data_IF_950733766616
#
_entry.id   IF_950733766616
#
_cell.length_a   1.000
_cell.length_b   1.000
_cell.length_c   1.000
_cell.angle_alpha   90.00
_cell.angle_beta   90.00
_cell.angle_gamma   90.00
#
_symmetry.space_group_name_H-M   'P 1'
#
loop_
_entity.id
_entity.type
_entity.pdbx_description
1 polymer ?
#
# COMPACT_ATOMS: atom_id res chain seq x y z
N UNK A 1 5.83 6.23 -9.69
CA UNK A 1 4.26 5.73 -10.44
C UNK A 1 3.63 5.31 -9.04
N UNK A 2 2.42 5.07 -8.54
CA UNK A 2 2.04 4.86 -7.10
C UNK A 2 0.30 4.76 -7.79
N UNK A 3 -0.07 3.48 -7.87
CA UNK A 3 -1.57 3.30 -8.08
C UNK A 3 -2.07 2.79 -6.66
N UNK A 4 -3.55 3.10 -6.88
CA UNK A 4 -4.72 2.63 -5.82
C UNK A 4 -5.50 1.92 -6.79
N UNK A 5 -6.30 0.96 -6.44
CA UNK A 5 -7.05 0.23 -7.04
C UNK A 5 -8.21 -0.51 -6.44
N UNK A 6 -9.34 -0.12 -6.59
CA UNK A 6 -10.37 -0.74 -5.80
C UNK A 6 -10.57 -1.97 -6.84
N UNK A 7 -11.02 -3.28 -6.35
CA UNK A 7 -11.92 -4.02 -7.02
C UNK A 7 -12.87 -4.52 -6.31
N UNK A 8 -14.01 -4.18 -5.84
CA UNK A 8 -15.54 -4.84 -5.35
C UNK A 8 -15.97 -5.72 -6.21
N UNK A 9 -15.24 -6.16 -7.09
CA UNK A 9 -16.16 -8.43 -7.64
C UNK A 9 -15.40 -9.43 -6.78
N UNK A 10 -14.39 -8.51 -6.54
CA UNK A 10 -13.01 -9.71 -5.73
C UNK A 10 -13.14 -9.20 -4.34
N UNK A 11 -13.75 -8.14 -3.75
CA UNK A 11 -13.31 -7.27 -2.98
C UNK A 11 -12.19 -7.15 -2.33
N UNK A 12 -11.46 -6.50 -2.48
CA UNK A 12 -9.98 -6.43 -2.29
C UNK A 12 -9.29 -4.88 -3.02
N UNK A 13 -8.66 -4.76 -2.13
CA UNK A 13 -7.65 -3.33 -2.50
C UNK A 13 -6.19 -3.34 -2.80
N UNK A 14 -6.17 -2.92 -4.18
CA UNK A 14 -4.43 -2.90 -4.55
C UNK A 14 -3.92 -1.51 -4.43
N UNK A 15 -2.93 -1.48 -3.80
CA UNK A 15 -1.74 -0.56 -3.28
C UNK A 15 -0.44 -0.98 -4.53
N UNK A 16 -0.06 -0.06 -5.21
CA UNK A 16 1.03 -0.18 -5.96
C UNK A 16 2.13 1.12 -5.37
N UNK A 17 3.37 1.02 -5.03
CA UNK A 17 3.91 2.52 -4.37
C UNK A 17 5.48 1.77 -5.26
N UNK A 18 6.01 2.71 -6.00
CA UNK A 18 7.12 2.44 -6.83
C UNK A 18 7.83 3.76 -7.51
N UNK A 19 9.00 4.05 -7.61
CA UNK A 19 9.73 5.16 -7.91
C UNK A 19 10.28 5.77 -6.58
N UNK A 20 10.48 7.23 -6.52
CA UNK A 20 10.54 8.50 -5.48
C UNK A 20 8.52 8.92 -5.60
N UNK A 21 8.60 9.24 -4.11
CA UNK A 21 7.43 9.36 -3.66
C UNK A 21 7.35 11.05 -3.42
N UNK A 22 7.08 11.76 -3.90
CA UNK A 22 7.12 13.66 -3.45
C UNK A 22 5.85 13.16 -2.63
N UNK A 23 5.78 14.45 -1.46
CA UNK A 23 4.67 14.53 -0.38
C UNK A 23 3.53 14.84 -0.81
N UNK A 24 3.39 15.73 -2.23
CA UNK A 24 1.74 15.67 -2.50
C UNK A 24 1.49 14.30 -3.37
N UNK A 25 2.37 13.39 -4.29
CA UNK A 25 1.94 11.98 -4.15
C UNK A 25 1.23 11.33 -3.13
N UNK A 26 2.08 11.47 -2.12
CA UNK A 26 2.04 10.55 -0.87
C UNK A 26 0.81 10.70 -0.08
N UNK A 27 0.20 12.21 -0.19
CA UNK A 27 -0.89 12.69 0.25
C UNK A 27 -2.48 11.99 -0.81
N UNK A 28 -1.94 12.25 -2.00
CA UNK A 28 -3.03 11.70 -2.90
C UNK A 28 -3.39 10.31 -2.61
N UNK A 29 -1.78 9.31 -2.37
CA UNK A 29 -2.21 7.87 -2.61
C UNK A 29 -2.86 7.73 -1.21
N UNK A 30 -3.02 8.29 -0.15
CA UNK A 30 -3.12 7.91 0.80
C UNK A 30 -4.43 8.71 0.98
N UNK A 31 -5.11 9.62 0.75
CA UNK A 31 -6.74 10.15 0.36
C UNK A 31 -7.42 8.67 -0.62
N UNK A 32 -6.64 7.99 -1.65
CA UNK A 32 -7.26 7.40 -2.34
C UNK A 32 -7.52 5.62 -1.71
N UNK A 33 -6.54 5.25 -0.64
CA UNK A 33 -6.53 4.00 0.05
C UNK A 33 -7.27 4.67 0.87
N UNK A 34 -7.89 5.59 1.86
CA UNK A 34 -9.23 6.22 2.54
C UNK A 34 -10.13 5.75 2.11
N UNK A 35 -9.84 6.36 0.85
CA UNK A 35 -11.53 6.49 0.30
C UNK A 35 -12.04 4.88 -0.06
N UNK A 36 -10.91 4.22 -0.72
CA UNK A 36 -11.11 2.92 -1.13
C UNK A 36 -11.59 1.59 -0.14
N UNK A 37 -10.82 2.09 0.82
CA UNK A 37 -11.29 1.55 1.93
C UNK A 37 -12.33 1.81 2.92
N UNK A 38 -12.92 2.72 2.33
CA UNK A 38 -14.60 2.57 2.86
C UNK A 38 -15.71 2.33 2.06
N UNK A 39 -15.35 2.53 0.77
CA UNK A 39 -16.69 1.52 -0.29
C UNK A 39 -16.06 0.24 -0.50
N UNK A 40 -14.81 -0.99 0.38
CA UNK A 40 -14.75 -2.04 0.52
C UNK A 40 -16.12 -2.32 1.26
N UNK A 41 -16.52 -4.12 1.25
CA UNK A 41 -16.86 -4.90 2.24
C UNK A 41 -16.13 -5.03 3.02
N UNK A 42 -16.56 -5.04 4.57
CA UNK A 42 -15.89 -5.57 5.60
C UNK A 42 -15.07 -7.13 5.09
N UNK A 43 -13.88 -7.46 4.89
CA UNK A 43 -13.14 -8.47 5.17
C UNK A 43 -12.70 -8.84 3.71
N UNK A 44 -12.56 -7.72 2.98
CA UNK A 44 -12.03 -7.53 1.92
C UNK A 44 -10.25 -7.84 2.14
N UNK A 45 -9.72 -8.27 0.95
CA UNK A 45 -8.54 -8.31 1.01
C UNK A 45 -7.26 -7.49 0.31
N UNK A 46 -5.99 -7.23 0.79
CA UNK A 46 -4.87 -6.00 -0.14
C UNK A 46 -3.65 -6.90 0.00
N UNK A 47 -3.78 -6.01 -1.44
CA UNK A 47 -2.29 -6.56 -2.35
C UNK A 47 -1.64 -5.23 -2.20
N UNK A 48 -0.41 -5.19 -1.28
CA UNK A 48 0.33 -4.18 -1.97
C UNK A 48 1.93 -4.64 -2.53
N UNK A 49 2.08 -3.76 -3.20
CA UNK A 49 2.71 -4.12 -4.61
C UNK A 49 4.52 -3.16 -4.44
N UNK A 50 5.27 -3.33 -3.96
CA UNK A 50 6.39 -2.91 -3.27
C UNK A 50 7.92 -3.18 -4.62
N UNK A 51 7.16 -3.74 -5.57
CA UNK A 51 7.98 -3.91 -6.72
C UNK A 51 9.10 -3.18 -7.28
N UNK A 52 8.37 -1.81 -7.46
CA UNK A 52 9.29 -0.83 -8.22
C UNK A 52 9.61 0.61 -6.48
N UNK A 53 9.75 0.30 -5.00
CA UNK A 53 10.29 0.71 -4.69
C UNK A 53 11.58 1.14 -4.64
N UNK A 54 12.01 2.41 -4.14
CA UNK A 54 13.46 2.55 -3.96
C UNK A 54 13.70 2.57 -2.50
N UNK A 55 14.67 2.15 -2.29
CA UNK A 55 14.91 2.54 -0.73
C UNK A 55 15.58 3.62 -0.20
N UNK A 56 15.67 3.94 0.59
CA UNK A 56 16.03 5.27 1.14
C UNK A 56 15.60 6.59 0.87
N UNK A 57 14.21 6.39 -0.03
CA UNK A 57 13.05 7.33 -0.12
C UNK A 57 12.26 7.65 1.29
N UNK A 58 12.47 7.96 2.01
CA UNK A 58 12.07 8.51 3.56
C UNK A 58 10.24 8.75 2.90
N UNK A 59 10.08 9.28 2.10
CA UNK A 59 8.75 9.86 2.26
C UNK A 59 7.70 8.29 1.88
N UNK A 60 8.25 7.99 0.39
CA UNK A 60 7.89 6.35 0.59
C UNK A 60 7.62 5.57 1.98
N UNK A 61 8.78 5.73 2.25
CA UNK A 61 8.87 4.56 3.92
C UNK A 61 7.81 5.07 4.81
N UNK A 62 8.12 6.29 4.98
CA UNK A 62 6.59 7.07 6.01
C UNK A 62 5.32 6.14 5.32
N UNK A 63 4.65 6.59 3.75
CA UNK A 63 3.61 5.82 3.11
C UNK A 63 3.73 4.62 3.68
N UNK A 64 4.25 3.60 2.96
CA UNK A 64 4.32 2.64 3.49
C UNK A 64 4.13 1.79 4.39
N UNK A 65 4.51 2.86 5.60
CA UNK A 65 4.60 2.38 7.23
C UNK A 65 3.22 2.44 7.71
N UNK A 66 2.88 3.86 7.06
CA UNK A 66 1.53 4.32 7.73
C UNK A 66 0.07 3.40 7.23
N UNK A 67 0.37 3.29 5.84
CA UNK A 67 -0.41 2.33 5.37
C UNK A 67 -0.52 0.96 5.86
N UNK A 68 0.64 0.16 6.23
CA UNK A 68 1.02 -0.90 6.78
C UNK A 68 -0.01 -0.86 8.06
N UNK A 69 0.05 -0.05 8.39
CA UNK A 69 -0.79 0.73 10.27
C UNK A 69 -1.40 1.02 10.31
N UNK A 70 -2.36 1.56 9.31
CA UNK A 70 -4.22 1.57 8.98
C UNK A 70 -4.63 0.41 8.74
N UNK A 71 -4.29 -0.34 8.06
CA UNK A 71 -4.56 -1.51 7.06
C UNK A 71 -4.92 -2.98 8.43
N UNK A 72 -3.21 -2.71 9.27
CA UNK A 72 -3.29 -3.72 10.13
C UNK A 72 -4.32 -3.81 11.51
N UNK A 73 -4.97 -2.22 11.94
CA UNK A 73 -5.71 -1.83 12.55
C UNK A 73 -6.98 -2.20 12.71
N UNK A 74 -7.58 -2.62 11.50
CA UNK A 74 -8.77 -2.91 10.67
C UNK A 74 -8.88 -4.52 10.61
N UNK A 75 -10.53 -4.98 10.23
CA UNK A 75 -11.04 -6.12 9.91
C UNK A 75 -10.72 -6.50 8.41
N UNK A 76 -9.48 -6.63 8.16
CA UNK A 76 -9.11 -6.94 6.95
C UNK A 76 -9.07 -8.33 6.89
N UNK A 77 -8.96 -9.12 6.15
CA UNK A 77 -9.03 -10.49 5.81
C UNK A 77 -7.56 -11.09 5.98
N UNK A 78 -6.69 -11.14 4.75
CA UNK A 78 -5.65 -10.50 4.61
C UNK A 78 -5.05 -9.39 3.90
N UNK A 79 -3.73 -9.44 3.71
CA UNK A 79 -2.56 -8.58 3.82
C UNK A 79 -1.40 -9.47 2.88
N UNK A 80 -1.15 -8.77 1.46
CA UNK A 80 -0.47 -9.63 0.74
C UNK A 80 0.77 -8.57 0.21
N UNK A 81 1.74 -8.50 0.31
CA UNK A 81 3.10 -7.60 0.31
C UNK A 81 3.91 -8.35 -0.60
N UNK A 82 3.80 -7.46 -1.93
CA UNK A 82 4.72 -8.37 -3.43
C UNK A 82 6.00 -7.14 -3.14
N UNK A 83 7.20 -7.55 -3.08
CA UNK A 83 8.61 -6.98 -2.18
C UNK A 83 9.82 -7.32 -3.42
N UNK A 84 9.09 -7.92 -4.62
CA UNK A 84 10.13 -8.17 -5.56
C UNK A 84 11.45 -8.89 -5.41
N UNK A 85 12.26 -8.52 -5.98
CA UNK A 85 14.31 -8.75 -6.11
C UNK A 85 14.41 -7.59 -5.23
N UNK A 86 13.92 -6.72 -4.15
CA UNK A 86 14.42 -5.60 -3.52
C UNK A 86 14.65 -6.47 -2.11
N UNK A 87 16.07 -6.63 -2.02
CA UNK A 87 16.31 -8.04 -0.90
C UNK A 87 16.20 -6.38 0.37
N UNK A 88 16.03 -4.75 0.23
CA UNK A 88 16.16 -4.06 1.31
C UNK A 88 14.29 -3.69 1.49
N UNK A 89 13.66 -4.15 0.57
CA UNK A 89 12.02 -3.96 1.35
C UNK A 89 11.83 -5.09 1.88
N UNK A 90 12.47 -6.32 1.98
CA UNK A 90 11.90 -7.42 2.39
C UNK A 90 12.57 -7.47 4.29
N UNK A 91 13.91 -6.78 4.10
CA UNK A 91 14.56 -6.36 5.49
C UNK A 91 13.91 -5.20 5.75
N UNK A 92 13.15 -4.17 5.72
CA UNK A 92 12.70 -2.66 5.90
C UNK A 92 11.48 -3.27 6.60
N UNK A 93 10.17 -3.99 6.08
CA UNK A 93 8.91 -4.39 5.60
C UNK A 93 8.60 -5.50 6.10
N UNK A 94 9.71 -6.89 6.49
CA UNK A 94 9.05 -7.82 7.20
C UNK A 94 8.08 -8.06 8.82
#
# INVERSE_FOLDING_TARGET
MHIVRKDSKKNRLYIMIGGVVTEEEAHIVSEKIIKSFNELEPGFDIVNDLTKYIHGDEIAGHLVKNVGKFLSDRKVNRIVRIVGQSKTALMQFA
#
